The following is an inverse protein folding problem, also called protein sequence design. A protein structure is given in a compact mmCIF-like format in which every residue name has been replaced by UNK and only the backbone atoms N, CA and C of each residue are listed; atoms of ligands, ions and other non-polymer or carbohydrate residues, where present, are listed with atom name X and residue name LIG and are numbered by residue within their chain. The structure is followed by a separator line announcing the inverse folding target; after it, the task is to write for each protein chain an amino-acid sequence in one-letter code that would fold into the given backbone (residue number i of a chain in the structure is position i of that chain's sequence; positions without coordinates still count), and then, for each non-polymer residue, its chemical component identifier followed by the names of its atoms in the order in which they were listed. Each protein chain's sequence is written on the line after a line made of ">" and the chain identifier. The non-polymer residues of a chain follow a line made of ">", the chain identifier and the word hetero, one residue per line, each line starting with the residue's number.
data_IF_423871187229
#
_entry.id   IF_423871187229
#
_cell.length_a   1.000
_cell.length_b   1.000
_cell.length_c   1.000
_cell.angle_alpha   90.00
_cell.angle_beta   90.00
_cell.angle_gamma   90.00
#
_symmetry.space_group_name_H-M   'P 1'
#
loop_
_entity.id
_entity.type
_entity.pdbx_description
1 polymer ?
#
# COMPACT_ATOMS: atom_id res chain seq x y z
N UNK A 1 -36.72 -48.72 9.25
CA UNK A 1 -35.29 -48.62 9.37
C UNK A 1 -35.03 -46.87 8.72
N UNK A 2 -34.96 -46.00 9.61
CA UNK A 2 -34.74 -45.01 9.02
C UNK A 2 -33.05 -44.40 9.16
N UNK A 3 -32.33 -44.44 8.09
CA UNK A 3 -30.66 -43.82 8.14
C UNK A 3 -31.01 -42.66 8.11
N UNK A 4 -30.57 -42.27 8.95
CA UNK A 4 -29.99 -40.59 9.38
C UNK A 4 -28.49 -40.71 8.30
N UNK A 5 -28.39 -40.22 7.18
CA UNK A 5 -27.34 -39.84 6.62
C UNK A 5 -26.74 -38.15 6.94
N UNK A 6 -25.80 -38.39 7.99
CA UNK A 6 -25.36 -36.87 8.35
C UNK A 6 -24.67 -36.51 7.38
N UNK A 7 -24.91 -35.67 7.31
CA UNK A 7 -24.44 -33.91 6.42
C UNK A 7 -23.24 -33.83 7.00
N UNK A 8 -22.27 -33.96 6.83
CA UNK A 8 -20.53 -33.74 7.22
C UNK A 8 -20.92 -32.21 6.26
N UNK A 9 -21.12 -31.43 7.22
CA UNK A 9 -20.65 -29.74 7.07
C UNK A 9 -19.33 -29.35 6.89
N UNK A 10 -18.84 -29.66 5.38
CA UNK A 10 -17.08 -29.13 5.45
C UNK A 10 -17.23 -28.01 5.58
N UNK A 11 -16.97 -27.17 6.50
CA UNK A 11 -17.04 -26.05 6.95
C UNK A 11 -15.07 -25.95 6.76
N UNK A 12 -15.35 -25.09 4.43
CA UNK A 12 -14.05 -24.63 4.69
C UNK A 12 -13.32 -23.29 5.67
N UNK A 13 -12.68 -23.64 6.10
CA UNK A 13 -11.93 -22.52 6.72
C UNK A 13 -11.38 -21.47 6.00
N UNK A 14 -12.08 -20.44 5.33
CA UNK A 14 -11.51 -19.66 4.48
C UNK A 14 -10.25 -18.39 5.19
N UNK A 15 -9.14 -18.90 5.02
CA UNK A 15 -8.08 -18.28 5.62
C UNK A 15 -8.05 -17.21 4.98
N UNK A 16 -8.47 -15.70 5.61
CA UNK A 16 -8.93 -14.66 5.14
C UNK A 16 -7.13 -13.94 5.42
N UNK A 17 -6.43 -13.96 4.77
CA UNK A 17 -5.04 -13.40 5.51
C UNK A 17 -4.74 -12.48 5.00
N UNK A 18 -5.54 -11.08 5.71
CA UNK A 18 -5.22 -9.81 5.24
C UNK A 18 -3.32 -9.46 5.94
N UNK A 19 -2.80 -8.94 4.69
CA UNK A 19 -1.49 -8.48 4.64
C UNK A 19 -1.12 -7.30 5.14
N UNK A 20 -2.10 -6.83 5.98
CA UNK A 20 -1.71 -5.50 6.34
C UNK A 20 -2.92 -4.61 7.51
N UNK A 21 -2.82 -3.64 7.93
CA UNK A 21 -3.60 -2.85 8.92
C UNK A 21 -5.00 -2.38 8.14
N UNK A 22 -5.35 -2.38 7.19
CA UNK A 22 -6.38 -1.61 6.62
C UNK A 22 -7.37 -3.10 5.99
N UNK A 23 -8.41 -3.04 6.16
CA UNK A 23 -9.28 -4.21 5.59
C UNK A 23 -9.67 -3.83 4.47
N UNK A 24 -9.59 -4.83 3.45
CA UNK A 24 -9.51 -5.01 2.40
C UNK A 24 -10.67 -4.04 1.10
N UNK A 25 -11.78 -4.01 1.99
CA UNK A 25 -13.00 -2.99 1.59
C UNK A 25 -12.27 -1.60 1.87
N UNK A 26 -11.72 -1.65 2.56
CA UNK A 26 -10.87 0.04 2.87
C UNK A 26 -9.72 0.44 1.88
N UNK A 27 -8.33 -1.35 1.76
CA UNK A 27 -8.04 -0.81 -0.02
C UNK A 27 -8.55 -0.14 -0.70
N UNK A 28 -9.86 -1.21 -1.02
CA UNK A 28 -10.23 -0.54 -2.74
C UNK A 28 -10.93 0.70 -2.64
N UNK A 29 -11.45 0.97 -1.01
CA UNK A 29 -11.76 2.85 -1.63
C UNK A 29 -10.38 3.80 -1.44
N UNK A 30 -8.92 3.15 -0.80
CA UNK A 30 -8.40 4.39 -0.54
C UNK A 30 -7.51 4.01 -2.67
N UNK A 31 -7.75 2.86 -2.96
CA UNK A 31 -7.43 2.44 -4.67
C UNK A 31 -7.92 3.49 -5.01
N UNK A 32 -9.23 3.21 -5.48
CA UNK A 32 -10.43 4.20 -6.17
C UNK A 32 -9.71 5.76 -5.40
N UNK A 33 -9.93 5.97 -4.61
CA UNK A 33 -9.92 7.93 -3.83
C UNK A 33 -8.45 8.07 -4.67
N UNK A 34 -7.39 7.50 -4.36
CA UNK A 34 -6.05 7.54 -4.65
C UNK A 34 -6.61 8.05 -6.73
N UNK A 35 -7.00 6.91 -7.39
CA UNK A 35 -7.18 6.85 -8.99
C UNK A 35 -8.24 8.02 -9.55
N UNK A 36 -9.24 8.59 -8.86
CA UNK A 36 -9.99 9.33 -8.63
C UNK A 36 -9.20 10.64 -8.53
N UNK A 37 -8.25 11.04 -8.12
CA UNK A 37 -7.43 12.40 -7.62
C UNK A 37 -5.61 12.04 -8.64
N UNK A 38 -5.73 11.23 -9.31
CA UNK A 38 -4.51 11.12 -10.29
C UNK A 38 -4.69 11.62 -11.40
N UNK A 39 -4.95 11.65 -12.10
CA UNK A 39 -5.24 12.30 -13.90
C UNK A 39 -5.68 14.24 -13.28
N UNK A 40 -4.46 14.94 -13.86
CA UNK A 40 -4.36 16.38 -13.63
C UNK A 40 -3.78 16.85 -12.26
N UNK A 41 -3.88 16.09 -11.43
CA UNK A 41 -3.58 16.20 -9.39
C UNK A 41 -2.39 16.05 -9.41
N UNK A 42 -2.22 14.55 -9.69
CA UNK A 42 -0.78 13.88 -9.39
C UNK A 42 0.33 14.96 -9.78
N UNK A 43 1.47 14.69 -9.59
CA UNK A 43 2.73 14.88 -10.17
C UNK A 43 3.80 14.11 -10.44
N UNK A 44 4.43 14.48 -11.56
CA UNK A 44 5.19 13.37 -11.99
C UNK A 44 7.07 14.29 -11.59
N UNK A 45 7.80 13.09 -11.61
CA UNK A 45 9.49 13.73 -11.25
C UNK A 45 9.54 15.40 -11.63
N UNK A 46 9.21 15.91 -12.89
CA UNK A 46 9.61 17.19 -13.55
C UNK A 46 8.77 18.08 -12.76
N UNK A 47 7.32 17.82 -12.03
CA UNK A 47 6.64 18.72 -11.65
C UNK A 47 5.46 19.23 -12.28
N UNK A 48 5.25 18.29 -13.30
CA UNK A 48 3.77 18.44 -14.63
C UNK A 48 3.34 17.70 -14.09
N UNK A 49 1.44 18.24 -14.05
CA UNK A 49 0.74 16.96 -13.78
C UNK A 49 0.54 16.13 -14.46
N UNK A 50 0.38 14.88 -13.86
CA UNK A 50 0.04 13.64 -14.89
C UNK A 50 -1.16 13.71 -15.56
N UNK A 51 -1.32 13.44 -17.07
CA UNK A 51 -1.87 13.16 -18.21
C UNK A 51 -2.09 11.85 -18.75
N UNK A 52 -3.13 11.65 -19.06
CA UNK A 52 -3.67 10.57 -19.67
C UNK A 52 -2.97 10.83 -21.22
N UNK A 53 -2.36 9.71 -21.91
CA UNK A 53 -2.40 9.73 -23.58
C UNK A 53 -3.18 9.83 -24.02
N UNK A 54 -4.69 8.91 -23.75
CA UNK A 54 -5.85 8.51 -24.26
C UNK A 54 -6.88 8.46 -23.25
N UNK A 55 -7.94 8.45 -23.79
CA UNK A 55 -8.78 8.02 -23.12
C UNK A 55 -9.17 6.45 -22.66
N UNK A 56 -8.49 5.42 -23.04
CA UNK A 56 -8.42 4.14 -22.81
C UNK A 56 -7.68 4.41 -21.10
N UNK A 57 -6.76 4.68 -20.98
CA UNK A 57 -5.58 4.86 -20.18
C UNK A 57 -6.20 5.70 -18.91
N UNK A 58 -7.01 6.74 -19.53
CA UNK A 58 -8.10 7.64 -18.30
C UNK A 58 -8.19 7.13 -17.52
N UNK A 59 -9.36 5.87 -17.95
CA UNK A 59 -9.85 4.72 -17.42
C UNK A 59 -9.30 3.47 -16.85
N UNK A 60 -8.27 3.32 -17.16
CA UNK A 60 -7.35 2.47 -16.53
C UNK A 60 -6.97 2.71 -15.56
N UNK A 61 -6.60 1.80 -14.44
CA UNK A 61 -5.41 1.89 -13.21
C UNK A 61 -4.17 1.72 -13.37
N UNK A 62 -3.55 2.48 -13.16
CA UNK A 62 -1.82 2.83 -13.63
C UNK A 62 -1.05 1.36 -13.27
N UNK A 63 -1.40 0.79 -12.11
CA UNK A 63 -0.66 -0.45 -11.43
C UNK A 63 -1.59 -1.80 -11.42
N UNK A 64 -0.91 -2.99 -11.52
CA UNK A 64 -2.11 -4.26 -10.78
C UNK A 64 -2.61 -3.80 -9.34
N UNK A 65 -4.18 -4.63 -9.56
CA UNK A 65 -4.50 -4.77 -8.00
C UNK A 65 -3.18 -5.15 -6.81
N UNK A 66 -2.56 -6.18 -7.44
CA UNK A 66 -1.34 -6.64 -6.55
C UNK A 66 -0.67 -5.68 -6.08
N UNK A 67 0.08 -4.70 -6.90
CA UNK A 67 1.01 -4.06 -6.71
C UNK A 67 0.21 -2.97 -6.35
N UNK A 68 -0.93 -2.14 -6.14
CA UNK A 68 -1.80 -1.45 -5.64
C UNK A 68 -1.79 -1.46 -3.53
N UNK A 69 -1.93 -3.33 -3.90
CA UNK A 69 -2.22 -4.05 -2.00
C UNK A 69 -0.98 -3.59 -1.72
N UNK A 70 0.05 -4.11 -2.67
CA UNK A 70 1.50 -3.98 -2.20
C UNK A 70 1.88 -2.51 -1.42
N UNK A 71 2.04 -1.50 -2.56
CA UNK A 71 2.28 -0.37 -1.95
C UNK A 71 1.33 0.37 -0.64
N UNK A 72 -0.06 -0.23 -0.97
CA UNK A 72 -0.73 0.13 0.27
C UNK A 72 -0.04 -0.55 1.80
N UNK A 73 0.49 -1.77 1.89
CA UNK A 73 0.83 -2.00 2.98
C UNK A 73 2.56 -1.43 3.17
N UNK A 74 3.20 -1.16 2.02
CA UNK A 74 3.83 -0.69 2.02
C UNK A 74 4.29 0.74 3.32
N UNK A 75 2.82 1.76 2.57
CA UNK A 75 2.23 3.05 3.08
C UNK A 75 1.63 2.83 4.22
N UNK A 76 1.11 1.79 4.91
CA UNK A 76 0.56 1.86 6.18
C UNK A 76 2.06 1.65 7.21
N UNK A 77 3.17 0.98 6.97
CA UNK A 77 4.15 0.47 8.14
C UNK A 77 4.44 2.29 7.55
N UNK A 78 4.53 3.01 6.45
CA UNK A 78 5.61 4.45 6.62
C UNK A 78 4.53 5.44 7.65
N UNK A 79 3.41 4.61 7.81
CA UNK A 79 2.37 6.12 8.93
C UNK A 79 2.40 5.72 10.17
N UNK A 80 2.85 4.01 10.36
CA UNK A 80 3.12 3.60 11.93
C UNK A 80 4.98 4.31 12.36
N UNK A 81 5.59 4.07 10.60
CA UNK A 81 7.06 4.54 10.93
C UNK A 81 7.16 6.51 11.39
N UNK A 82 6.12 6.74 10.82
CA UNK A 82 6.49 8.58 10.77
C UNK A 82 6.05 9.14 12.25
N UNK A 83 4.62 8.05 12.54
CA UNK A 83 4.11 8.57 14.50
C UNK A 83 5.22 7.84 15.11
N UNK A 84 6.13 6.79 15.30
CA UNK A 84 7.40 6.54 16.11
C UNK A 84 8.29 7.50 15.39
N UNK A 85 8.38 8.39 14.51
CA UNK A 85 9.87 8.86 14.45
C UNK A 85 10.55 8.70 13.98
N UNK A 86 10.63 7.17 13.06
CA UNK A 86 11.23 6.45 12.44
C UNK A 86 11.24 6.94 11.07
N UNK A 87 12.55 6.52 10.45
CA UNK A 87 12.80 7.05 9.04
C UNK A 87 11.98 6.29 7.91
N UNK A 88 11.10 6.61 7.61
CA UNK A 88 9.77 5.85 6.76
C UNK A 88 10.70 6.75 5.13
N UNK A 89 11.46 7.50 4.70
CA UNK A 89 11.41 8.33 3.92
C UNK A 89 12.32 7.42 3.11
N UNK A 90 13.55 7.13 3.40
CA UNK A 90 14.42 5.57 2.25
C UNK A 90 13.42 4.76 2.60
N UNK A 91 12.47 4.27 2.96
CA UNK A 91 11.70 3.12 3.33
C UNK A 91 10.56 3.51 1.60
N UNK A 92 10.33 3.97 1.57
CA UNK A 92 9.40 4.97 0.29
C UNK A 92 10.38 5.61 -0.72
N UNK A 93 11.47 5.77 -0.58
CA UNK A 93 12.67 6.21 -1.68
C UNK A 93 12.68 4.45 -3.13
N UNK A 94 13.27 3.69 -1.96
CA UNK A 94 13.77 2.30 -1.85
C UNK A 94 12.42 1.49 -2.96
N UNK A 95 11.10 2.19 -2.49
CA UNK A 95 9.71 1.37 -3.35
C UNK A 95 9.97 1.89 -4.64
N UNK A 96 10.14 3.28 -4.99
CA UNK A 96 9.80 4.10 -6.18
C UNK A 96 11.19 3.98 -6.93
N UNK A 97 12.42 3.67 -6.13
CA UNK A 97 13.85 3.12 -7.23
C UNK A 97 13.40 1.75 -7.47
N UNK A 98 12.97 0.75 -6.70
CA UNK A 98 12.67 -0.45 -7.23
C UNK A 98 11.73 -1.02 -8.54
N UNK A 99 10.15 0.21 -8.47
CA UNK A 99 9.68 0.25 -9.38
C UNK A 99 10.31 0.86 -10.75
N UNK A 100 11.12 1.61 -10.67
CA UNK A 100 11.74 2.53 -11.38
C UNK A 100 12.95 1.15 -12.24
N UNK A 101 13.48 0.18 -12.00
CA UNK A 101 14.49 -0.90 -11.86
C UNK A 101 12.90 -1.74 -12.39
N UNK A 102 11.89 -2.42 -12.08
CA UNK A 102 11.21 -2.90 -12.68
C UNK A 102 10.86 -2.54 -13.87
N UNK A 103 10.74 -1.96 -14.60
CA UNK A 103 10.34 -1.19 -15.94
C UNK A 103 8.92 -0.01 -15.82
N UNK A 104 8.68 0.01 -14.32
CA UNK A 104 7.59 0.83 -14.35
C UNK A 104 7.56 2.19 -15.08
N UNK A 105 6.86 2.74 -15.73
CA UNK A 105 6.93 4.33 -16.40
C UNK A 105 6.60 4.98 -15.27
N UNK A 106 7.06 6.20 -15.75
CA UNK A 106 7.03 7.41 -14.50
C UNK A 106 5.43 8.15 -14.19
N UNK A 107 4.46 7.66 -15.04
CA UNK A 107 2.99 8.02 -14.69
C UNK A 107 2.84 6.85 -13.15
N UNK A 108 2.89 5.41 -13.57
CA UNK A 108 2.57 4.45 -12.74
C UNK A 108 3.79 4.65 -11.40
N UNK A 109 4.74 5.19 -11.41
CA UNK A 109 5.64 5.55 -9.99
C UNK A 109 5.21 6.36 -9.73
N UNK A 110 4.69 7.70 -10.30
CA UNK A 110 3.91 9.10 -9.77
C UNK A 110 2.25 8.33 -9.25
N UNK A 111 1.82 7.03 -9.68
CA UNK A 111 0.11 6.45 -8.95
C UNK A 111 1.10 5.83 -7.84
N UNK A 112 2.20 5.35 -7.94
CA UNK A 112 2.70 4.08 -6.84
C UNK A 112 2.73 5.72 -5.54
N UNK A 113 3.71 7.03 -5.69
CA UNK A 113 3.78 7.84 -4.69
C UNK A 113 2.55 8.39 -4.09
N UNK A 114 1.23 7.91 -5.00
CA UNK A 114 0.20 8.89 -4.71
C UNK A 114 -0.62 7.95 -3.37
N UNK A 115 -0.73 6.60 -4.01
CA UNK A 115 -1.05 6.06 -3.16
C UNK A 115 -0.62 5.33 -1.78
N UNK A 116 1.13 5.47 -2.07
CA UNK A 116 1.33 5.31 -0.67
C UNK A 116 1.29 6.79 0.06
N UNK A 117 0.91 7.54 -0.14
CA UNK A 117 0.82 8.98 0.48
C UNK A 117 -0.22 8.87 0.93
N UNK A 118 -1.31 7.99 0.24
CA UNK A 118 -2.93 8.05 0.74
C UNK A 118 -2.83 7.13 1.99
N UNK A 119 -2.23 6.12 1.93
CA UNK A 119 -2.45 4.91 2.84
C UNK A 119 -1.24 5.23 3.97
N UNK A 120 -0.18 5.76 4.03
CA UNK A 120 0.61 6.79 4.60
C UNK A 120 -0.03 7.61 5.88
N UNK A 121 -1.05 8.60 5.18
CA UNK A 121 -1.51 9.45 5.95
C UNK A 121 -2.83 8.98 6.47
N UNK A 122 -3.18 8.12 6.09
CA UNK A 122 -4.38 7.08 6.51
C UNK A 122 -4.30 6.65 8.19
N UNK A 123 -3.07 5.75 7.98
CA UNK A 123 -2.66 5.36 9.20
C UNK A 123 -2.06 6.52 10.13
N UNK A 124 -1.15 7.29 9.86
CA UNK A 124 -0.41 7.55 10.58
C UNK A 124 -2.03 9.13 11.14
N UNK A 125 -2.99 9.55 10.32
CA UNK A 125 -4.03 10.10 10.93
C UNK A 125 -4.76 9.37 12.16
N UNK A 126 -5.27 8.03 11.83
CA UNK A 126 -5.76 7.23 12.64
C UNK A 126 -4.93 6.99 14.00
N UNK A 127 -3.49 7.24 14.28
CA UNK A 127 -2.73 7.35 15.47
C UNK A 127 -2.14 8.74 15.84
N UNK A 128 -2.23 9.48 15.57
CA UNK A 128 -1.67 10.73 15.79
C UNK A 128 -1.58 11.69 17.07
N UNK A 129 -2.80 11.35 17.66
CA UNK A 129 -3.19 11.88 18.89
C UNK A 129 -2.82 11.03 20.12
N UNK A 130 -1.86 9.89 19.74
CA UNK A 130 -1.46 8.99 20.75
C UNK A 130 0.04 9.11 20.52
N UNK A 131 0.60 8.75 21.58
CA UNK A 131 2.41 8.45 21.90
C UNK A 131 2.38 7.05 21.34
N UNK A 132 3.32 6.94 20.50
CA UNK A 132 3.91 5.62 20.22
C UNK A 132 4.89 5.30 21.52
N UNK A 133 4.50 3.97 22.02
CA UNK A 133 5.17 3.73 23.14
C UNK A 133 6.22 2.64 22.72
N UNK A 134 7.22 2.07 23.65
CA UNK A 134 8.13 1.02 22.83
C UNK A 134 7.85 0.17 22.25
N UNK A 135 7.01 -0.80 22.39
CA UNK A 135 6.42 -1.70 21.96
C UNK A 135 5.94 -1.35 20.59
N UNK A 136 5.47 -0.21 20.22
CA UNK A 136 4.88 -0.41 18.43
C UNK A 136 6.09 0.21 18.38
N UNK A 137 6.93 1.15 18.62
CA UNK A 137 8.19 1.35 17.98
C UNK A 137 9.52 0.36 17.79
N UNK A 138 8.95 -1.02 18.73
CA UNK A 138 9.91 -2.39 18.19
C UNK A 138 9.10 -2.92 17.76
N UNK A 139 7.71 -3.11 17.59
CA UNK A 139 7.16 -3.94 16.42
C UNK A 139 7.48 -3.29 14.92
N UNK A 140 7.32 -2.14 15.04
CA UNK A 140 7.73 -1.15 13.50
C UNK A 140 9.14 -1.10 12.81
N UNK A 141 9.90 -0.90 13.83
CA UNK A 141 11.40 -1.28 13.64
C UNK A 141 11.33 -2.89 12.79
N UNK A 142 10.65 -3.91 13.60
CA UNK A 142 11.28 -5.91 12.75
C UNK A 142 10.22 -4.96 11.45
N UNK A 143 9.30 -4.74 11.53
CA UNK A 143 8.55 -4.59 10.24
C UNK A 143 9.00 -4.16 8.96
N UNK A 144 10.06 -2.85 9.46
CA UNK A 144 10.78 -2.27 8.45
C UNK A 144 12.19 -3.43 8.24
N UNK A 145 12.76 -3.63 8.79
CA UNK A 145 13.58 -4.39 9.02
C UNK A 145 13.17 -6.23 7.92
N UNK A 146 12.07 -6.22 7.64
CA UNK A 146 11.59 -7.61 6.89
C UNK A 146 11.00 -7.39 6.06
N UNK A 147 10.60 -5.53 5.47
CA UNK A 147 9.83 -5.41 4.03
C UNK A 147 10.68 -5.47 3.18
N UNK A 148 10.05 -6.12 2.33
CA UNK A 148 11.33 -6.33 0.78
C UNK A 148 11.48 -5.67 0.42
N UNK A 149 11.10 -4.17 0.47
CA UNK A 149 11.92 -2.71 0.26
C UNK A 149 12.75 -2.55 0.35
N UNK A 150 13.52 -3.10 1.86
CA UNK A 150 14.83 -2.42 2.12
C UNK A 150 15.95 -3.29 1.88
N UNK A 151 15.61 -4.25 1.24
CA UNK A 151 15.85 -5.64 0.37
C UNK A 151 16.80 -5.09 -1.11
N UNK A 152 16.09 -3.53 -1.53
CA UNK A 152 16.77 -3.19 -3.17
C UNK A 152 17.69 -2.41 -3.32
N UNK A 153 18.53 -1.27 -2.30
CA UNK A 153 19.64 -0.64 -2.30
C UNK A 153 20.44 -1.46 -2.17
N UNK A 154 21.46 -1.62 -3.26
CA UNK A 154 22.79 -2.17 -2.79
C UNK A 154 23.40 -1.13 -2.36
N UNK A 155 24.60 -1.67 -1.32
CA UNK A 155 25.22 -0.93 -0.70
C UNK A 155 26.39 -0.01 -1.26
#
# INVERSE_FOLDING_TARGET
>A
MHTFISLCLLFSISMTASAGILQQEHREQLIQGAFANFWGKARLSNGNPVQPDNAAERSTLPISSAAANHVISVGELSGIAEWCGMDWQTHFLSLTAKARQQGFSEKQVAFIGLLHGVAQGNVYSAVQSKSCAAEQKSRAAKMLEASPVKQAIPQ
#
